data_IF_717982540370
#
_entry.id   IF_717982540370
#
_cell.length_a   1.000
_cell.length_b   1.000
_cell.length_c   1.000
_cell.angle_alpha   90.00
_cell.angle_beta   90.00
_cell.angle_gamma   90.00
#
_symmetry.space_group_name_H-M   'P 1'
#
loop_
_entity.id
_entity.type
_entity.pdbx_description
1 polymer ?
#
# COMPACT_ATOMS: atom_id res chain seq x y z
N UNK A 1 7.30 -6.46 -6.11
CA UNK A 1 6.33 -5.80 -5.76
C UNK A 1 6.57 -4.71 -4.28
N UNK A 2 7.05 -5.03 -3.00
CA UNK A 2 6.98 -4.67 -2.15
C UNK A 2 7.46 -2.72 -2.19
N UNK A 3 8.51 -3.38 -2.80
CA UNK A 3 9.76 -1.72 -3.48
C UNK A 3 8.82 -0.80 -4.69
N UNK A 4 7.53 -1.11 -5.33
CA UNK A 4 7.64 0.25 -6.12
C UNK A 4 6.50 0.99 -5.02
N UNK A 5 5.50 0.32 -4.38
CA UNK A 5 4.08 0.77 -3.85
C UNK A 5 5.29 1.72 -2.82
N UNK A 6 6.21 1.35 -1.89
CA UNK A 6 6.88 2.00 -0.65
C UNK A 6 7.72 3.47 -1.19
N UNK A 7 8.55 3.58 -2.84
CA UNK A 7 8.50 4.75 -3.16
C UNK A 7 7.53 5.38 -3.38
N UNK A 8 6.36 5.25 -3.95
CA UNK A 8 5.35 6.24 -4.20
C UNK A 8 4.49 7.02 -3.46
N UNK A 9 5.05 6.05 -2.16
CA UNK A 9 4.51 6.73 -1.02
C UNK A 9 5.34 7.33 0.34
N UNK A 10 6.54 7.47 -0.50
CA UNK A 10 7.94 8.58 -0.52
C UNK A 10 7.98 9.78 -1.22
N UNK A 11 6.99 9.91 -2.10
CA UNK A 11 6.76 11.05 -3.51
C UNK A 11 6.56 11.99 -2.40
N UNK A 12 6.74 13.39 -2.55
CA UNK A 12 6.27 14.74 -1.83
C UNK A 12 4.74 15.18 -2.38
N UNK A 13 4.15 15.51 -1.53
CA UNK A 13 2.59 16.10 -1.40
C UNK A 13 2.12 16.35 -2.77
N UNK A 14 3.05 17.58 -3.53
CA UNK A 14 2.56 17.65 -4.73
C UNK A 14 3.00 16.73 -6.08
N UNK A 15 3.24 15.62 -5.81
CA UNK A 15 3.36 14.81 -6.61
C UNK A 15 2.37 13.71 -6.73
N UNK A 16 2.18 13.74 -5.68
CA UNK A 16 0.84 12.62 -5.11
C UNK A 16 -0.57 13.12 -5.92
N UNK A 17 -0.71 14.69 -5.75
CA UNK A 17 -1.66 15.64 -6.24
C UNK A 17 -1.88 15.43 -7.79
N UNK A 18 -0.52 15.63 -8.35
CA UNK A 18 -0.48 15.63 -9.79
C UNK A 18 -0.71 14.46 -10.34
N UNK A 19 -0.68 12.97 -9.58
CA UNK A 19 -0.67 11.71 -10.36
C UNK A 19 -2.43 11.33 -9.68
N UNK A 20 -3.22 12.49 -9.04
CA UNK A 20 -4.66 12.29 -8.91
C UNK A 20 -5.24 12.70 -10.03
N UNK A 21 -4.66 14.24 -10.24
CA UNK A 21 -4.97 14.64 -11.53
C UNK A 21 -4.84 14.40 -12.87
N UNK A 22 -3.86 14.14 -13.16
CA UNK A 22 -3.37 12.99 -13.96
C UNK A 22 -4.06 12.13 -14.56
N UNK A 23 -4.73 10.80 -12.98
CA UNK A 23 -5.66 9.97 -13.07
C UNK A 23 -6.63 10.35 -13.63
N UNK A 24 -7.59 11.15 -12.89
CA UNK A 24 -8.56 11.62 -13.07
C UNK A 24 -8.58 12.39 -14.74
N UNK A 25 -7.73 13.09 -15.25
CA UNK A 25 -7.97 13.13 -16.85
C UNK A 25 -7.80 11.88 -17.39
N UNK A 26 -7.31 10.82 -17.45
CA UNK A 26 -6.81 10.10 -18.45
C UNK A 26 -8.61 9.13 -18.04
N UNK A 27 -8.92 8.67 -17.08
CA UNK A 27 -10.32 8.33 -16.65
C UNK A 27 -11.77 8.95 -17.47
N UNK A 28 -11.21 10.03 -17.46
CA UNK A 28 -12.40 10.90 -17.84
C UNK A 28 -11.89 10.81 -19.51
N UNK A 29 -10.80 11.41 -20.22
CA UNK A 29 -10.28 11.15 -21.42
C UNK A 29 -10.67 9.72 -22.33
N UNK A 30 -10.65 8.73 -21.80
CA UNK A 30 -10.46 7.19 -21.69
C UNK A 30 -12.29 7.28 -21.83
N UNK A 31 -13.23 7.91 -20.94
CA UNK A 31 -14.69 7.66 -21.01
C UNK A 31 -15.18 8.41 -21.87
N UNK A 32 -15.03 9.71 -22.13
CA UNK A 32 -15.25 10.30 -23.52
C UNK A 32 -14.74 9.79 -24.95
N UNK A 33 -13.69 8.94 -25.17
CA UNK A 33 -13.32 7.90 -26.18
C UNK A 33 -13.96 6.50 -26.28
N UNK A 34 -14.47 6.37 -25.04
CA UNK A 34 -15.69 5.23 -25.30
C UNK A 34 -17.21 5.45 -24.96
N UNK A 35 -17.55 6.87 -25.36
CA UNK A 35 -18.90 7.01 -25.42
C UNK A 35 -19.73 7.00 -26.66
N UNK A 36 -19.09 6.71 -27.90
CA UNK A 36 -19.55 6.16 -29.01
C UNK A 36 -19.78 4.63 -29.14
N UNK A 37 -18.78 4.30 -28.35
CA UNK A 37 -19.14 2.71 -28.07
C UNK A 37 -20.41 2.42 -27.67
N UNK A 38 -20.48 2.36 -26.09
CA UNK A 38 -21.93 1.97 -25.18
C UNK A 38 -22.68 3.01 -25.20
N UNK A 39 -22.39 4.51 -25.41
CA UNK A 39 -23.21 5.47 -25.14
C UNK A 39 -22.99 6.03 -23.47
N UNK A 40 -23.81 6.68 -22.94
CA UNK A 40 -24.16 7.78 -22.04
C UNK A 40 -24.43 6.91 -20.59
N UNK A 41 -24.76 5.77 -20.68
CA UNK A 41 -25.26 4.71 -19.31
C UNK A 41 -24.66 4.82 -18.25
N UNK A 42 -24.92 5.09 -17.23
CA UNK A 42 -24.07 4.59 -16.01
C UNK A 42 -22.93 5.53 -15.86
N UNK A 43 -22.58 6.65 -16.39
CA UNK A 43 -21.17 7.36 -16.28
C UNK A 43 -20.36 7.16 -14.71
N UNK A 44 -21.07 7.00 -14.48
CA UNK A 44 -19.99 7.22 -12.63
C UNK A 44 -19.22 6.01 -12.51
N UNK A 45 -19.95 4.75 -12.68
CA UNK A 45 -19.35 3.36 -13.05
C UNK A 45 -17.54 3.29 -13.06
N UNK A 46 -17.87 3.83 -14.63
CA UNK A 46 -16.22 4.34 -15.29
C UNK A 46 -14.66 4.73 -14.48
N UNK A 47 -15.51 5.56 -13.70
CA UNK A 47 -14.73 6.47 -12.77
C UNK A 47 -14.20 5.90 -11.22
N UNK A 48 -14.70 4.75 -11.13
CA UNK A 48 -14.13 3.76 -9.99
C UNK A 48 -12.64 3.29 -10.05
N UNK A 49 -12.06 2.79 -11.22
CA UNK A 49 -10.81 2.39 -11.44
C UNK A 49 -10.06 3.84 -10.82
N UNK A 50 -10.28 4.84 -11.70
CA UNK A 50 -9.74 5.80 -11.44
C UNK A 50 -9.51 6.41 -9.95
N UNK A 51 -10.21 6.54 -9.66
CA UNK A 51 -10.22 6.96 -8.41
C UNK A 51 -9.33 5.68 -7.26
N UNK A 52 -9.72 4.78 -7.28
CA UNK A 52 -9.06 3.13 -6.91
C UNK A 52 -7.14 3.41 -7.00
N UNK A 53 -6.97 3.84 -8.21
CA UNK A 53 -5.79 3.76 -8.72
C UNK A 53 -5.31 5.27 -7.78
N UNK A 54 -5.91 6.37 -7.95
CA UNK A 54 -5.53 7.48 -7.46
C UNK A 54 -5.30 7.49 -5.78
N UNK A 55 -6.06 6.51 -4.90
CA UNK A 55 -6.20 6.43 -3.92
C UNK A 55 -4.68 5.75 -3.39
N UNK A 56 -4.74 5.11 -4.53
CA UNK A 56 -3.26 3.31 -4.10
C UNK A 56 -1.84 4.19 -4.21
N UNK A 57 -1.77 5.15 -4.90
CA UNK A 57 -0.46 5.63 -5.42
C UNK A 57 -0.21 7.32 -4.41
N UNK A 58 -1.38 7.91 -4.17
CA UNK A 58 -1.27 9.51 -3.50
C UNK A 58 -2.14 9.19 -1.95
N UNK A 59 -2.69 8.02 -1.56
CA UNK A 59 -3.62 8.11 -0.48
C UNK A 59 -4.39 8.96 -0.43
N UNK A 60 -5.29 9.11 0.76
CA UNK A 60 -6.74 9.49 0.90
C UNK A 60 -6.83 10.91 0.03
N UNK A 61 -6.43 11.81 0.76
CA UNK A 61 -6.55 13.26 0.22
C UNK A 61 -6.75 13.08 -1.41
N UNK A 62 -5.58 12.67 -2.19
CA UNK A 62 -5.66 12.35 -3.41
C UNK A 62 -6.64 11.81 -4.36
N UNK A 63 -6.86 10.58 -3.60
CA UNK A 63 -8.49 10.21 -4.07
C UNK A 63 -9.55 10.93 -3.81
N UNK A 64 -9.95 11.82 -2.79
CA UNK A 64 -10.93 12.68 -2.62
C UNK A 64 -10.84 13.63 -3.67
N UNK A 65 -9.39 13.75 -4.60
CA UNK A 65 -9.57 15.14 -5.48
C UNK A 65 -9.89 14.48 -6.36
N UNK A 66 -9.70 13.12 -6.65
CA UNK A 66 -10.47 12.01 -8.48
C UNK A 66 -11.44 12.18 -7.79
N UNK A 67 -11.87 11.83 -7.08
CA UNK A 67 -13.59 11.78 -6.64
C UNK A 67 -14.19 13.09 -7.13
N UNK A 68 -13.87 14.14 -6.60
CA UNK A 68 -14.49 15.70 -6.74
C UNK A 68 -13.90 15.51 -8.20
N UNK A 69 -13.24 15.19 -8.54
CA UNK A 69 -13.04 16.10 -9.95
C UNK A 69 -13.45 15.11 -11.11
N UNK A 70 -13.90 14.11 -10.97
CA UNK A 70 -14.81 12.72 -11.43
C UNK A 70 -16.00 13.28 -11.29
N UNK A 71 -16.47 13.63 -9.90
CA UNK A 71 -18.13 14.47 -9.89
C UNK A 71 -18.60 15.23 -10.99
N UNK A 72 -17.31 16.63 -11.09
CA UNK A 72 -17.61 17.37 -11.36
C UNK A 72 -17.74 17.16 -13.07
N UNK A 73 -16.76 16.40 -13.41
CA UNK A 73 -16.85 16.00 -15.18
C UNK A 73 -18.36 14.99 -15.22
N UNK A 74 -18.81 14.46 -14.25
CA UNK A 74 -19.82 13.68 -14.80
C UNK A 74 -20.86 14.55 -15.04
N UNK A 75 -21.04 15.38 -13.95
CA UNK A 75 -22.34 16.37 -14.08
C UNK A 75 -22.07 17.27 -15.30
N UNK A 76 -20.93 17.57 -15.80
CA UNK A 76 -20.76 18.58 -16.87
C UNK A 76 -20.73 18.37 -18.31
N UNK A 77 -20.61 16.54 -18.40
CA UNK A 77 -20.38 16.07 -19.65
C UNK A 77 -21.49 15.48 -19.92
N UNK A 78 -22.08 14.40 -18.99
CA UNK A 78 -23.00 13.07 -19.03
C UNK A 78 -24.31 13.34 -18.38
N UNK A 79 -24.12 14.06 -17.38
CA UNK A 79 -26.08 14.51 -16.92
C UNK A 79 -26.18 15.18 -17.52
N UNK A 80 -28.18 15.41 -17.73
CA UNK A 80 -28.96 16.49 -18.22
C UNK A 80 -29.35 17.34 -17.56
N UNK A 81 -29.12 18.67 -17.82
CA UNK A 81 -28.76 19.19 -18.91
C UNK A 81 -27.06 19.43 -19.16
N UNK A 82 -26.42 18.19 -20.16
CA UNK A 82 -25.44 18.65 -20.76
C UNK A 82 -24.65 20.16 -20.67
N UNK A 83 -23.55 20.12 -19.76
CA UNK A 83 -22.63 21.66 -20.33
C UNK A 83 -23.61 22.36 -19.35
N UNK A 84 -24.37 21.87 -18.24
CA UNK A 84 -25.17 23.11 -17.43
C UNK A 84 -25.04 22.09 -16.13
N UNK A 85 -24.49 22.95 -14.99
CA UNK A 85 -24.34 22.40 -13.72
C UNK A 85 -25.75 22.65 -12.77
N UNK A 86 -26.94 22.00 -13.47
CA UNK A 86 -28.11 22.44 -13.03
C UNK A 86 -28.67 21.33 -13.13
N UNK A 87 -29.00 20.50 -11.76
CA UNK A 87 -29.31 19.58 -11.33
C UNK A 87 -30.94 19.42 -11.37
N UNK A 88 -31.41 19.09 -12.53
CA UNK A 88 -32.86 18.84 -13.14
C UNK A 88 -33.85 17.54 -12.62
N UNK A 89 -32.61 16.72 -12.48
CA UNK A 89 -33.29 15.18 -12.08
C UNK A 89 -32.88 14.78 -10.62
N UNK A 90 -33.65 14.56 -9.46
CA UNK A 90 -33.49 13.54 -8.27
C UNK A 90 -32.33 12.29 -8.52
N UNK A 91 -32.29 11.64 -9.68
CA UNK A 91 -31.96 10.22 -9.86
C UNK A 91 -30.39 10.83 -10.17
N UNK A 92 -30.14 11.66 -10.71
CA UNK A 92 -28.38 12.68 -10.59
C UNK A 92 -27.95 12.45 -9.61
N UNK A 93 -28.70 13.31 -8.71
CA UNK A 93 -28.31 13.61 -6.93
C UNK A 93 -27.95 12.87 -6.13
N UNK A 94 -28.63 11.78 -6.25
CA UNK A 94 -28.28 10.18 -5.49
C UNK A 94 -27.36 9.46 -6.21
N UNK A 95 -27.25 9.56 -7.59
CA UNK A 95 -26.31 9.18 -8.43
C UNK A 95 -24.49 9.46 -7.85
N UNK A 96 -25.09 10.93 -7.80
CA UNK A 96 -23.56 11.53 -7.60
C UNK A 96 -23.43 10.93 -5.97
N UNK A 97 -24.27 11.57 -5.13
CA UNK A 97 -24.11 11.26 -3.59
C UNK A 97 -23.07 9.86 -3.36
N UNK A 98 -24.02 8.73 -3.97
CA UNK A 98 -23.57 7.30 -3.92
C UNK A 98 -22.28 7.67 -4.08
N UNK A 99 -21.53 7.96 -5.87
CA UNK A 99 -20.05 8.08 -5.97
C UNK A 99 -19.19 8.68 -5.09
N UNK A 100 -19.74 9.93 -4.71
CA UNK A 100 -19.00 10.46 -3.45
C UNK A 100 -18.84 9.68 -1.91
N UNK A 101 -19.81 8.99 -1.63
CA UNK A 101 -19.74 8.39 -0.57
C UNK A 101 -19.09 6.89 -0.97
N UNK A 102 -18.92 6.19 -2.10
CA UNK A 102 -18.56 5.03 -2.22
C UNK A 102 -16.44 5.39 -2.73
N UNK A 103 -16.58 6.64 -3.35
CA UNK A 103 -15.09 7.09 -3.71
C UNK A 103 -14.29 7.66 -2.53
N UNK A 104 -15.29 8.30 -1.41
CA UNK A 104 -14.55 8.20 0.06
C UNK A 104 -14.36 6.60 0.76
N UNK A 105 -15.14 6.07 0.70
CA UNK A 105 -15.03 4.69 1.23
C UNK A 105 -13.89 4.07 0.87
N UNK A 106 -13.82 4.30 -0.12
CA UNK A 106 -12.35 3.12 -1.06
C UNK A 106 -11.21 4.05 -0.66
N UNK A 107 -11.30 5.79 -0.98
CA UNK A 107 -10.53 6.58 -0.28
C UNK A 107 -9.64 6.11 0.68
N UNK A 108 -10.59 5.74 2.12
CA UNK A 108 -10.56 5.58 3.48
C UNK A 108 -10.15 4.38 3.37
N UNK A 109 -10.55 2.94 2.98
CA UNK A 109 -10.42 1.91 3.00
C UNK A 109 -8.47 1.38 2.71
N UNK A 110 -8.36 2.40 1.43
CA UNK A 110 -6.98 1.97 1.00
C UNK A 110 -5.81 3.12 2.05
N UNK A 111 -6.49 3.85 3.08
CA UNK A 111 -5.49 4.84 3.79
C UNK A 111 -4.98 3.80 5.24
N UNK A 112 -6.83 2.94 5.44
CA UNK A 112 -6.60 2.24 6.62
C UNK A 112 -5.86 0.78 6.65
N UNK A 113 -5.35 0.37 5.29
CA UNK A 113 -4.72 -0.95 4.69
C UNK A 113 -3.62 -0.15 4.98
N UNK A 114 -3.39 0.66 3.94
CA UNK A 114 -1.55 0.99 3.59
C UNK A 114 -1.15 1.67 5.19
N UNK A 115 -1.53 2.17 6.38
CA UNK A 115 -1.19 2.30 7.49
C UNK A 115 -1.13 0.98 8.27
N UNK A 116 -2.11 0.20 8.47
CA UNK A 116 -1.68 -1.20 9.11
C UNK A 116 -0.49 -1.81 8.41
N UNK A 117 -0.25 -2.04 7.03
CA UNK A 117 0.53 -2.86 6.51
C UNK A 117 2.15 -1.61 7.04
N UNK A 118 2.02 -0.62 6.94
CA UNK A 118 3.41 0.37 7.08
C UNK A 118 3.28 0.10 8.54
N UNK A 119 2.95 -0.18 9.33
CA UNK A 119 2.93 -0.43 10.90
C UNK A 119 3.41 -2.00 11.22
N UNK A 120 3.42 -2.98 10.44
CA UNK A 120 3.58 -4.36 10.81
C UNK A 120 5.19 -4.00 9.86
N UNK A 121 5.71 -3.71 8.81
CA UNK A 121 7.12 -3.49 8.70
C UNK A 121 7.66 -2.41 9.38
N UNK A 122 7.04 -1.55 10.01
CA UNK A 122 7.75 -0.87 11.02
C UNK A 122 8.19 -1.80 12.27
N UNK A 123 7.07 -2.73 12.63
CA UNK A 123 7.53 -3.72 13.82
C UNK A 123 8.33 -4.06 13.64
N UNK A 124 8.71 -4.83 12.39
CA UNK A 124 9.81 -5.94 12.38
C UNK A 124 11.35 -5.46 11.89
N UNK A 125 11.23 -3.82 11.40
CA UNK A 125 12.26 -3.50 11.16
C UNK A 125 12.84 -2.69 12.91
N UNK A 126 12.19 -2.31 13.82
CA UNK A 126 12.35 -2.38 15.25
C UNK A 126 12.71 -3.30 15.79
N UNK A 127 12.19 -4.54 15.76
CA UNK A 127 12.45 -6.13 16.31
C UNK A 127 14.36 -6.42 15.40
N UNK A 128 13.99 -6.08 14.42
CA UNK A 128 15.72 -6.31 13.91
C UNK A 128 16.80 -5.53 14.30
N UNK A 129 16.33 -4.40 14.08
CA UNK A 129 17.26 -3.15 14.70
C UNK A 129 17.57 -3.51 16.15
N UNK A 130 17.04 -3.91 17.57
CA UNK A 130 17.15 -4.23 18.59
C UNK A 130 17.80 -5.65 18.99
N UNK A 131 17.58 -6.68 17.78
CA UNK A 131 18.37 -7.80 17.62
C UNK A 131 19.75 -7.67 17.02
N UNK A 132 20.25 -6.50 16.59
CA UNK A 132 21.25 -5.85 15.98
C UNK A 132 21.68 -4.98 16.86
N UNK A 133 21.41 -4.29 17.94
CA UNK A 133 22.01 -3.59 18.99
C UNK A 133 22.16 -4.33 19.95
N UNK A 134 22.00 -5.61 19.99
CA UNK A 134 22.35 -5.98 20.84
C UNK A 134 24.37 -6.94 20.68
N UNK A 135 24.88 -6.74 21.62
CA UNK A 135 26.34 -6.79 21.55
C UNK A 135 26.64 -7.97 21.68
N UNK A 136 25.64 -9.31 21.78
CA UNK A 136 25.76 -10.74 21.83
C UNK A 136 25.17 -11.44 20.66
N UNK A 137 25.68 -12.27 20.45
CA UNK A 137 25.36 -13.44 19.73
C UNK A 137 23.93 -13.66 19.58
N UNK A 138 23.12 -13.43 18.79
CA UNK A 138 21.70 -14.32 19.15
C UNK A 138 21.33 -15.67 17.95
N UNK A 139 21.20 -16.61 17.73
CA UNK A 139 20.71 -17.60 17.27
C UNK A 139 18.95 -18.34 18.04
N UNK A 140 18.49 -17.99 17.14
CA UNK A 140 17.14 -18.57 17.49
C UNK A 140 17.20 -19.93 17.18
N UNK A 141 16.43 -20.85 17.24
CA UNK A 141 15.90 -22.06 16.85
C UNK A 141 14.39 -22.37 16.78
N UNK A 142 13.87 -23.97 16.06
CA UNK A 142 12.79 -24.00 16.62
C UNK A 142 12.65 -25.20 17.66
N UNK A 143 11.64 -26.04 17.65
CA UNK A 143 11.53 -27.00 18.96
C UNK A 143 12.51 -28.24 18.60
N UNK A 144 12.62 -28.23 17.24
CA UNK A 144 13.67 -29.49 17.27
C UNK A 144 15.64 -28.66 17.52
N UNK A 145 15.71 -27.95 17.70
CA UNK A 145 17.17 -27.09 17.69
C UNK A 145 17.63 -26.84 16.69
N UNK A 146 16.81 -26.44 15.00
CA UNK A 146 17.48 -25.89 14.07
C UNK A 146 17.40 -24.37 13.99
N UNK A 147 18.18 -24.20 13.53
CA UNK A 147 18.58 -22.45 13.53
C UNK A 147 17.51 -21.86 12.52
N UNK A 148 16.29 -21.19 13.33
CA UNK A 148 15.82 -19.90 12.35
C UNK A 148 16.23 -19.25 12.27
N UNK A 149 17.03 -18.29 13.25
CA UNK A 149 17.18 -17.09 12.38
C UNK A 149 19.07 -16.64 13.24
N UNK A 150 19.74 -15.95 12.57
CA UNK A 150 20.93 -15.41 13.02
C UNK A 150 21.17 -13.74 13.02
N UNK A 151 21.83 -13.27 14.46
CA UNK A 151 21.78 -11.82 14.19
C UNK A 151 23.20 -11.51 13.69
N UNK A 152 23.27 -10.49 13.01
CA UNK A 152 25.09 -10.07 12.47
C UNK A 152 25.73 -10.12 13.25
N UNK A 153 25.64 -10.10 15.06
CA UNK A 153 26.69 -10.43 15.77
C UNK A 153 27.16 -11.63 15.29
N UNK A 154 26.17 -12.88 16.20
CA UNK A 154 26.36 -14.31 15.65
C UNK A 154 26.62 -14.57 14.40
N UNK A 155 26.37 -13.60 13.30
CA UNK A 155 27.12 -14.35 11.87
C UNK A 155 28.76 -14.06 11.63
N UNK A 156 29.41 -12.76 12.55
CA UNK A 156 30.39 -12.34 12.89
C UNK A 156 30.97 -13.35 13.87
N UNK A 157 30.48 -13.79 14.56
CA UNK A 157 30.90 -15.04 16.04
C UNK A 157 31.21 -16.46 15.98
N UNK A 158 30.27 -16.32 14.68
CA UNK A 158 30.74 -17.80 14.02
C UNK A 158 30.51 -18.58 13.00
N UNK A 159 31.34 -17.21 12.29
CA UNK A 159 31.27 -17.38 10.97
C UNK A 159 30.84 -18.06 9.35
N UNK A 160 29.44 -17.91 9.83
CA UNK A 160 27.92 -18.37 9.21
C UNK A 160 27.36 -17.62 8.97
N UNK A 161 26.94 -16.79 7.89
CA UNK A 161 25.90 -16.47 7.36
C UNK A 161 24.32 -16.62 7.98
N UNK A 162 23.35 -16.09 7.68
CA UNK A 162 21.91 -16.68 8.42
C UNK A 162 21.29 -17.48 7.45
N UNK A 163 21.69 -16.87 5.90
CA UNK A 163 21.22 -17.84 4.96
C UNK A 163 21.89 -19.64 4.90
N UNK A 164 23.08 -19.53 5.29
CA UNK A 164 23.79 -20.56 5.32
C UNK A 164 23.21 -21.50 6.62
N UNK A 165 23.08 -20.93 7.46
CA UNK A 165 22.57 -21.66 9.19
C UNK A 165 21.22 -22.22 9.29
N UNK A 166 20.13 -21.32 7.94
CA UNK A 166 18.65 -21.15 8.21
C UNK A 166 18.78 -22.83 7.90
N UNK A 167 17.82 -23.45 8.96
CA UNK A 167 17.39 -25.09 9.10
C UNK A 167 18.61 -26.08 9.48
N UNK A 168 19.71 -25.77 9.59
CA UNK A 168 20.69 -26.44 10.54
C UNK A 168 20.72 -26.52 11.74
N UNK A 169 20.83 -27.79 12.54
CA UNK A 169 21.26 -27.69 13.89
C UNK A 169 22.40 -26.89 14.41
N UNK A 170 21.38 -26.69 15.47
CA UNK A 170 22.45 -25.32 15.99
C UNK A 170 23.99 -25.80 16.66
N UNK A 171 23.43 -26.86 17.15
CA UNK A 171 24.85 -27.66 17.86
C UNK A 171 25.78 -27.92 16.62
N UNK A 172 25.88 -27.68 15.42
CA UNK A 172 26.85 -27.43 13.86
C UNK A 172 27.18 -26.87 13.93
N UNK A 173 26.12 -25.28 13.78
CA UNK A 173 27.01 -23.88 13.79
C UNK A 173 27.38 -23.20 14.94
N UNK A 174 27.12 -23.74 16.07
CA UNK A 174 27.76 -23.07 17.29
C UNK A 174 27.85 -24.14 18.57
N UNK A 175 28.59 -23.98 19.62
CA UNK A 175 28.86 -25.01 20.26
C UNK A 175 28.74 -24.52 21.72
N UNK A 176 28.18 -24.83 22.02
CA UNK A 176 27.39 -23.90 23.62
C UNK A 176 28.74 -24.62 24.67
N UNK A 177 29.52 -23.80 24.68
CA UNK A 177 30.71 -23.82 25.68
C UNK A 177 30.15 -23.56 27.46
N UNK A 178 30.09 -24.78 27.93
CA UNK A 178 29.63 -24.20 29.71
C UNK A 178 30.56 -23.44 30.18
N UNK A 179 30.50 -21.99 30.82
CA UNK A 179 31.42 -20.70 31.01
C UNK A 179 32.10 -21.66 32.62
N UNK A 180 31.81 -22.12 33.14
CA UNK A 180 31.79 -22.62 34.52
C UNK A 180 32.86 -24.50 34.04
N UNK A 181 33.07 -24.94 33.10
CA UNK A 181 33.50 -26.00 32.91
C UNK A 181 34.31 -26.52 31.80
N UNK A 182 34.39 -25.01 31.20
CA UNK A 182 35.19 -24.67 29.53
C UNK A 182 34.66 -26.36 28.84
N UNK A 183 33.59 -27.16 28.76
CA UNK A 183 33.54 -28.52 28.17
C UNK A 183 32.26 -27.99 26.95
N UNK A 184 32.38 -28.32 26.09
CA UNK A 184 31.36 -28.40 25.06
C UNK A 184 29.89 -29.16 25.29
#
# INVERSE_FOLDING_TARGET
MRDVFGRVWRLPPPTRYAIAVIAAAVGISLRLALDPLWGVKLPLITMFPTIMVSAWFGGFWPGIVTTLLSAIAAEYFWMPPVHSLRMSDPGDVVGLLIFVVIGGLISGLNETWRRATTAVISSEDRLRTTLASIGDGVIATDDEGRVTALNAVAEALTGWSEAEALGRRSAGVFVIVDEPSRQP
#
